data_IF_591925269702
#
_entry.id   IF_591925269702
#
_cell.length_a   1.000
_cell.length_b   1.000
_cell.length_c   1.000
_cell.angle_alpha   90.00
_cell.angle_beta   90.00
_cell.angle_gamma   90.00
#
_symmetry.space_group_name_H-M   'P 1'
#
loop_
_entity.id
_entity.type
_entity.pdbx_description
1 polymer ?
#
# COMPACT_ATOMS: atom_id res chain seq x y z
N UNK A 1 -33.90 8.97 -0.78
CA UNK A 1 -33.51 8.15 -0.87
C UNK A 1 -32.34 8.12 0.74
N UNK A 2 -32.20 7.07 1.28
CA UNK A 2 -31.30 7.16 2.40
C UNK A 2 -30.03 7.40 2.07
N UNK A 3 -29.74 8.38 2.97
CA UNK A 3 -28.09 8.58 3.16
C UNK A 3 -27.26 8.35 3.49
N UNK A 4 -26.41 7.62 2.65
CA UNK A 4 -24.89 6.75 3.33
C UNK A 4 -24.18 7.50 4.08
N UNK A 5 -24.68 7.23 5.34
CA UNK A 5 -23.38 7.48 7.16
C UNK A 5 -22.27 6.65 6.61
N UNK A 6 -21.29 7.32 6.50
CA UNK A 6 -19.68 7.01 6.06
C UNK A 6 -19.06 7.48 7.60
N UNK A 7 -17.53 7.20 7.47
CA UNK A 7 -16.82 7.27 8.84
C UNK A 7 -16.47 8.85 8.21
N UNK A 8 -16.46 9.49 9.47
CA UNK A 8 -16.05 10.88 9.30
C UNK A 8 -14.65 11.46 8.45
N UNK A 9 -14.05 10.71 8.39
CA UNK A 9 -12.58 10.97 7.87
C UNK A 9 -12.60 11.12 6.15
N UNK A 10 -13.79 10.18 5.85
CA UNK A 10 -13.65 10.09 4.26
C UNK A 10 -14.83 11.50 3.43
N UNK A 11 -15.31 12.14 3.86
CA UNK A 11 -16.95 12.76 3.62
C UNK A 11 -16.34 13.74 2.36
N UNK A 12 -15.30 14.17 2.25
CA UNK A 12 -14.99 15.49 1.61
C UNK A 12 -14.43 15.27 0.43
N UNK A 13 -13.92 14.35 0.13
CA UNK A 13 -12.96 13.96 -1.44
C UNK A 13 -13.27 12.88 -2.03
N UNK A 14 -13.52 13.53 -3.27
CA UNK A 14 -14.45 12.17 -3.80
C UNK A 14 -13.52 10.50 -4.34
N UNK A 15 -12.12 11.42 -4.44
CA UNK A 15 -11.16 10.10 -4.39
C UNK A 15 -11.18 9.28 -2.90
N UNK A 16 -11.38 9.74 -1.96
CA UNK A 16 -11.26 9.28 -0.91
C UNK A 16 -12.40 8.46 -0.34
N UNK A 17 -13.85 9.36 -0.77
CA UNK A 17 -14.77 8.52 -0.75
C UNK A 17 -14.91 7.29 -1.65
N UNK A 18 -14.58 6.77 -2.84
CA UNK A 18 -14.31 6.19 -3.36
C UNK A 18 -13.77 5.15 -2.83
N UNK A 19 -12.35 5.11 -2.17
CA UNK A 19 -11.64 4.72 -1.28
C UNK A 19 -12.25 4.06 -0.23
N UNK A 20 -13.02 4.53 0.67
CA UNK A 20 -13.48 4.42 1.81
C UNK A 20 -14.75 3.22 1.01
N UNK A 21 -15.46 3.61 0.51
CA UNK A 21 -16.83 2.73 0.00
C UNK A 21 -16.31 1.43 -0.85
N UNK A 22 -15.11 1.14 -1.34
CA UNK A 22 -14.62 -0.23 -2.25
C UNK A 22 -13.36 -0.58 -1.70
N UNK A 23 -12.68 -0.36 -1.04
CA UNK A 23 -11.38 -1.17 -0.56
C UNK A 23 -11.16 -0.83 1.05
N UNK A 24 -11.52 0.52 1.59
CA UNK A 24 -11.04 0.11 3.34
C UNK A 24 -11.57 -0.88 3.64
N UNK A 25 -11.72 -1.50 4.63
CA UNK A 25 -12.04 -2.72 5.58
C UNK A 25 -12.65 -4.02 4.69
N UNK A 26 -12.22 -4.03 3.19
CA UNK A 26 -12.48 -4.86 2.57
C UNK A 26 -11.22 -6.05 2.62
N UNK A 27 -11.61 -7.24 2.98
CA UNK A 27 -10.69 -8.33 2.87
C UNK A 27 -9.87 -8.39 1.49
N UNK A 28 -8.67 -8.35 1.60
CA UNK A 28 -7.62 -8.37 0.27
C UNK A 28 -6.92 -9.97 0.83
N UNK A 29 -6.92 -11.06 0.08
CA UNK A 29 -6.10 -11.98 -0.04
C UNK A 29 -5.35 -11.98 -1.47
N UNK A 30 -4.79 -10.98 -1.84
CA UNK A 30 -4.18 -10.72 -2.64
C UNK A 30 -2.51 -10.69 -2.83
N UNK A 31 -1.49 -10.89 -2.65
CA UNK A 31 -0.56 -11.32 -1.94
C UNK A 31 0.06 -9.35 -3.10
N UNK A 32 -0.16 -9.25 -4.46
CA UNK A 32 0.35 -8.21 -4.97
C UNK A 32 -0.26 -6.43 -4.65
N UNK A 33 -1.22 -6.82 -4.17
CA UNK A 33 -2.17 -5.78 -3.17
C UNK A 33 -2.25 -5.47 -2.17
N UNK A 34 -1.20 -6.58 -1.57
CA UNK A 34 -0.91 -6.58 -0.16
C UNK A 34 0.06 -5.66 0.07
N UNK A 35 1.36 -5.99 -0.73
CA UNK A 35 2.43 -5.72 -1.43
C UNK A 35 2.16 -4.35 -1.33
N UNK A 36 1.13 -3.77 -2.51
CA UNK A 36 1.02 -2.62 -2.83
C UNK A 36 0.32 -1.26 -1.72
N UNK A 37 -0.16 -2.05 -0.57
CA UNK A 37 -0.70 -0.93 0.82
C UNK A 37 0.66 -0.71 1.10
N UNK A 38 1.47 -2.31 1.62
CA UNK A 38 2.34 -2.01 2.62
C UNK A 38 3.66 -1.24 2.29
N UNK A 39 3.40 -0.69 0.62
CA UNK A 39 4.46 0.46 0.00
C UNK A 39 3.96 1.60 0.19
N UNK A 40 2.43 1.87 0.23
CA UNK A 40 1.72 3.31 0.90
C UNK A 40 1.69 3.35 1.44
N UNK A 41 1.20 2.53 2.81
CA UNK A 41 1.01 2.56 3.85
C UNK A 41 2.93 3.20 4.64
N UNK A 42 3.41 2.65 4.27
CA UNK A 42 5.04 3.43 4.30
C UNK A 42 5.40 4.82 4.02
N UNK A 43 4.86 5.13 2.90
CA UNK A 43 5.15 6.37 2.19
C UNK A 43 3.71 7.15 2.88
N UNK A 44 2.97 6.58 3.44
CA UNK A 44 2.20 8.13 4.14
C UNK A 44 3.10 8.73 5.55
N UNK A 45 3.53 7.96 6.22
CA UNK A 45 4.43 8.56 7.28
C UNK A 45 4.96 9.75 7.29
N UNK A 46 3.80 10.80 8.11
CA UNK A 46 4.30 12.67 8.09
C UNK A 46 3.48 12.95 6.91
N UNK A 47 2.36 12.49 6.45
CA UNK A 47 1.33 13.16 5.37
C UNK A 47 -0.02 12.36 5.46
N UNK A 48 -1.13 13.48 4.88
CA UNK A 48 -2.49 12.48 5.04
C UNK A 48 -2.39 11.46 3.64
N UNK A 49 -3.47 10.22 3.78
CA UNK A 49 -3.41 9.34 3.05
C UNK A 49 -3.79 10.08 2.01
N UNK A 50 -5.02 10.93 1.96
CA UNK A 50 -5.61 11.34 0.62
C UNK A 50 -4.65 11.99 -0.40
N UNK A 51 -3.22 12.48 0.45
CA UNK A 51 -1.72 12.69 -0.87
C UNK A 51 -1.21 11.58 -1.37
N UNK A 52 -1.42 10.60 -1.19
CA UNK A 52 -0.58 9.13 -0.98
C UNK A 52 -1.82 8.45 -2.20
N UNK A 53 -3.41 8.45 -1.53
CA UNK A 53 -4.04 8.10 -2.76
C UNK A 53 -3.91 8.65 -3.76
N UNK A 54 -3.96 10.24 -4.25
CA UNK A 54 -3.71 11.17 -5.39
C UNK A 54 -2.70 10.58 -6.43
N UNK A 55 -1.40 10.01 -5.30
CA UNK A 55 -0.30 9.53 -6.17
C UNK A 55 -0.05 8.46 -6.03
N UNK A 56 -1.04 7.33 -6.04
CA UNK A 56 -1.00 6.07 -6.40
C UNK A 56 -0.69 5.47 -7.70
N UNK A 57 -1.26 5.85 -8.71
CA UNK A 57 -0.68 5.58 -10.01
C UNK A 57 0.64 6.18 -10.29
N UNK A 58 1.01 6.67 -9.73
CA UNK A 58 2.30 7.29 -9.97
C UNK A 58 3.50 6.06 -9.33
N UNK A 59 2.94 5.73 -8.02
CA UNK A 59 3.69 4.99 -7.36
C UNK A 59 3.59 3.51 -8.47
N UNK A 60 2.38 2.97 -8.52
CA UNK A 60 2.48 1.68 -9.47
C UNK A 60 3.32 1.59 -10.69
N UNK A 61 3.36 3.18 -11.35
CA UNK A 61 4.77 3.12 -12.67
C UNK A 61 5.54 3.17 -11.91
N UNK A 62 6.02 3.87 -11.02
CA UNK A 62 7.17 3.99 -10.15
C UNK A 62 7.97 2.60 -9.92
N UNK A 63 7.06 1.62 -9.29
CA UNK A 63 7.57 0.54 -8.46
C UNK A 63 6.98 -0.59 -9.31
N UNK A 64 6.98 -0.42 -10.68
CA UNK A 64 6.99 -1.39 -11.46
C UNK A 64 5.68 -2.89 -11.66
N UNK A 65 4.56 -1.72 -11.52
CA UNK A 65 2.87 -2.18 -10.93
C UNK A 65 3.06 -3.03 -9.61
N UNK A 66 3.40 -2.26 -8.83
CA UNK A 66 3.84 -3.35 -7.09
C UNK A 66 4.33 -4.59 -7.21
N UNK A 67 5.25 -5.15 -8.16
CA UNK A 67 5.52 -6.54 -8.00
C UNK A 67 7.12 -6.57 -7.32
N UNK A 68 6.36 -7.35 -6.12
CA UNK A 68 8.00 -7.40 -5.28
C UNK A 68 9.48 -8.07 -5.65
N UNK A 69 9.46 -8.82 -6.63
CA UNK A 69 10.12 -9.34 -7.21
C UNK A 69 11.27 -8.48 -8.27
N UNK A 70 10.61 -7.67 -8.94
CA UNK A 70 11.31 -6.03 -9.73
C UNK A 70 11.92 -5.11 -9.09
N UNK A 71 10.88 -5.22 -8.04
CA UNK A 71 11.08 -4.30 -7.17
C UNK A 71 12.25 -4.72 -5.74
N UNK A 72 12.70 -5.63 -5.53
CA UNK A 72 13.42 -6.22 -5.03
C UNK A 72 15.16 -6.33 -5.52
N UNK A 73 14.98 -6.01 -6.87
CA UNK A 73 15.96 -5.94 -7.54
C UNK A 73 16.40 -4.53 -7.81
N UNK A 74 16.02 -3.48 -7.44
CA UNK A 74 16.21 -1.83 -8.00
C UNK A 74 17.38 -1.65 -7.34
N UNK A 75 18.46 -0.98 -7.56
CA UNK A 75 19.42 -1.02 -7.29
C UNK A 75 19.42 0.54 -6.82
N UNK A 76 20.90 1.74 -6.42
CA UNK A 76 20.93 2.50 -6.27
C UNK A 76 20.42 3.44 -7.17
N UNK A 77 21.38 3.19 -8.86
CA UNK A 77 20.61 4.22 -9.43
C UNK A 77 19.16 4.01 -9.89
N UNK A 78 18.10 2.88 -9.61
CA UNK A 78 16.98 3.06 -9.37
C UNK A 78 16.35 4.23 -8.41
N UNK A 79 17.18 4.24 -7.28
CA UNK A 79 16.51 4.87 -6.60
C UNK A 79 16.55 6.43 -6.93
N UNK A 80 17.80 6.75 -6.99
CA UNK A 80 18.24 8.39 -7.67
C UNK A 80 17.22 8.69 -8.62
N UNK A 81 16.42 7.64 -9.95
CA UNK A 81 15.71 7.95 -11.38
C UNK A 81 14.79 8.12 -10.35
N UNK A 82 14.39 7.65 -9.54
CA UNK A 82 13.00 7.61 -8.98
C UNK A 82 12.70 8.95 -7.63
N UNK A 83 13.98 9.30 -7.21
CA UNK A 83 13.61 10.66 -6.22
C UNK A 83 13.30 12.06 -7.53
N UNK A 84 13.50 11.71 -8.71
CA UNK A 84 13.75 12.98 -9.90
C UNK A 84 11.73 12.57 -9.91
N UNK A 85 11.16 11.52 -9.87
CA UNK A 85 9.66 11.36 -10.28
C UNK A 85 8.86 11.80 -9.30
N UNK A 86 8.03 13.52 -9.68
CA UNK A 86 7.11 14.03 -9.26
C UNK A 86 5.45 13.20 -9.23
N UNK A 87 5.48 12.03 -9.77
CA UNK A 87 4.68 11.19 -9.61
C UNK A 87 4.36 10.47 -8.13
N UNK A 88 5.79 10.58 -7.24
CA UNK A 88 5.81 9.38 -5.68
C UNK A 88 6.17 10.49 -4.83
N UNK A 89 6.35 10.57 -3.79
CA UNK A 89 7.18 11.50 -2.86
C UNK A 89 8.77 11.34 -2.80
N UNK A 90 9.08 11.92 -3.20
CA UNK A 90 10.43 12.06 -3.29
C UNK A 90 11.49 12.30 -1.72
N UNK A 91 11.22 11.12 -1.68
CA UNK A 91 11.72 11.16 0.06
C UNK A 91 13.03 9.71 -0.07
N UNK A 92 14.25 9.92 0.28
CA UNK A 92 15.21 8.64 0.02
C UNK A 92 14.94 7.65 0.81
N UNK A 93 14.26 7.86 2.06
CA UNK A 93 14.30 6.43 2.64
C UNK A 93 13.20 5.83 2.45
N UNK A 94 11.59 6.65 2.55
CA UNK A 94 10.76 6.23 1.97
C UNK A 94 10.76 5.09 0.65
N UNK A 95 11.51 5.68 -0.78
CA UNK A 95 11.82 5.20 -1.47
C UNK A 95 12.55 3.81 -1.34
N UNK A 96 13.43 3.96 -0.27
CA UNK A 96 14.65 2.91 0.15
C UNK A 96 13.87 1.65 0.53
N UNK A 97 12.83 2.17 1.59
CA UNK A 97 12.21 1.68 1.81
C UNK A 97 11.85 0.20 1.33
N UNK A 98 10.69 0.67 0.48
CA UNK A 98 9.73 0.22 -0.48
C UNK A 98 10.48 -1.42 -0.89
N UNK A 99 11.75 -1.01 -1.41
CA UNK A 99 13.05 -1.72 -2.07
C UNK A 99 13.39 -3.01 -0.62
N UNK A 100 13.64 -2.57 0.44
CA UNK A 100 14.05 -3.86 1.28
C UNK A 100 12.71 -4.21 1.90
N UNK A 101 11.40 -3.65 2.01
CA UNK A 101 10.39 -3.97 2.05
C UNK A 101 9.66 -5.22 0.76
N UNK A 102 10.21 -4.90 -0.42
CA UNK A 102 10.04 -6.03 -1.33
C UNK A 102 10.97 -7.35 -1.16
N UNK A 103 12.11 -7.16 -0.40
CA UNK A 103 13.08 -8.43 -0.42
C UNK A 103 12.45 -8.76 0.98
N UNK A 104 12.16 -8.28 2.00
CA UNK A 104 11.47 -8.72 3.43
C UNK A 104 10.34 -9.77 2.91
N UNK A 105 9.36 -9.25 2.36
CA UNK A 105 7.85 -9.48 1.75
C UNK A 105 8.08 -10.86 0.85
N UNK A 106 9.21 -10.78 -0.22
CA UNK A 106 9.65 -12.34 -0.63
C UNK A 106 10.24 -13.32 0.21
N UNK A 107 11.11 -12.95 0.99
CA UNK A 107 11.46 -13.98 2.43
C UNK A 107 9.96 -14.33 3.44
N UNK A 108 9.13 -13.58 3.68
CA UNK A 108 7.84 -13.72 3.95
C UNK A 108 7.26 -14.87 3.12
N UNK A 109 6.98 -14.73 1.75
CA UNK A 109 6.72 -15.52 1.03
C UNK A 109 7.33 -17.17 0.63
N UNK A 110 8.82 -16.94 0.76
CA UNK A 110 9.54 -18.34 0.73
C UNK A 110 9.06 -19.43 2.54
N UNK A 111 8.94 -18.74 3.67
CA UNK A 111 8.52 -19.15 4.62
C UNK A 111 7.54 -19.43 5.01
N UNK A 112 6.27 -18.55 5.18
CA UNK A 112 5.35 -19.32 4.57
C UNK A 112 3.87 -19.49 3.73
N UNK A 113 4.84 -19.24 2.27
CA UNK A 113 3.97 -19.61 1.15
C UNK A 113 3.41 -18.72 0.45
N UNK A 114 3.10 -17.80 1.22
CA UNK A 114 2.66 -16.33 0.76
C UNK A 114 2.09 -15.40 2.03
N UNK A 115 2.34 -13.66 1.38
CA UNK A 115 1.91 -12.97 2.11
C UNK A 115 0.75 -13.05 3.32
N UNK A 116 0.16 -13.59 2.50
CA UNK A 116 -2.26 -13.19 2.58
C UNK A 116 -1.49 -14.54 3.79
N UNK A 117 -0.75 -15.87 4.00
CA UNK A 117 -0.94 -16.50 4.86
C UNK A 117 -0.31 -16.11 6.10
N UNK A 118 0.72 -15.37 6.27
CA UNK A 118 1.45 -14.98 6.91
C UNK A 118 0.46 -13.66 7.74
N UNK A 119 0.31 -13.11 6.98
CA UNK A 119 -0.35 -11.80 7.36
C UNK A 119 -1.99 -12.29 8.32
N UNK A 120 -2.49 -12.83 7.71
CA UNK A 120 -3.71 -12.94 8.28
C UNK A 120 -4.17 -14.19 9.67
N UNK A 121 -3.17 -14.80 10.23
CA UNK A 121 -2.61 -15.60 11.14
C UNK A 121 -2.30 -14.64 12.15
N UNK A 122 -2.31 -13.05 12.17
CA UNK A 122 -2.61 -12.23 13.51
C UNK A 122 -3.92 -11.87 13.72
N UNK A 123 -4.89 -12.83 12.67
CA UNK A 123 -6.65 -12.41 13.21
C UNK A 123 -7.18 -13.17 13.17
N UNK A 124 -6.16 -15.04 13.22
CA UNK A 124 -7.12 -15.89 13.31
C UNK A 124 -7.59 -15.95 11.69
N UNK A 125 -7.46 -15.97 11.16
CA UNK A 125 -7.78 -15.95 9.90
C UNK A 125 -9.33 -15.24 9.17
N UNK A 126 -9.53 -13.97 10.22
CA UNK A 126 -11.07 -13.79 10.67
C UNK A 126 -10.49 -12.07 10.89
N UNK A 127 -12.03 -11.97 10.07
CA UNK A 127 -12.15 -10.15 9.82
C UNK A 127 -12.35 -9.33 10.95
N UNK A 128 -12.19 -8.58 11.72
CA UNK A 128 -11.85 -8.78 13.20
C UNK A 128 -12.90 -6.79 13.38
N UNK A 129 -14.27 -7.10 13.45
CA UNK A 129 -15.41 -5.85 12.85
C UNK A 129 -15.60 -5.06 14.34
N UNK A 130 -15.13 -3.92 14.48
CA UNK A 130 -15.48 -2.83 15.66
C UNK A 130 -16.62 -2.48 15.54
N UNK A 131 -17.15 -2.60 16.75
CA UNK A 131 -18.59 -1.49 17.33
C UNK A 131 -18.50 -0.40 16.85
N UNK A 132 -19.76 -0.14 16.56
CA UNK A 132 -20.18 1.62 15.91
C UNK A 132 -20.23 2.30 16.86
#
# INVERSE_FOLDING_TARGET
MKQLVRCQWCEKDPVYIKYHDKEWGVPVHDDKKLFEFLVLEGAQAGLSWLTILKRREGYRKAFAGFNAEKVARFTPIHIERLLKDAGIIRNRLKVGAAVSNARAFLKVQEEFGSFDAYSWRFVDGERIVNPL
#
